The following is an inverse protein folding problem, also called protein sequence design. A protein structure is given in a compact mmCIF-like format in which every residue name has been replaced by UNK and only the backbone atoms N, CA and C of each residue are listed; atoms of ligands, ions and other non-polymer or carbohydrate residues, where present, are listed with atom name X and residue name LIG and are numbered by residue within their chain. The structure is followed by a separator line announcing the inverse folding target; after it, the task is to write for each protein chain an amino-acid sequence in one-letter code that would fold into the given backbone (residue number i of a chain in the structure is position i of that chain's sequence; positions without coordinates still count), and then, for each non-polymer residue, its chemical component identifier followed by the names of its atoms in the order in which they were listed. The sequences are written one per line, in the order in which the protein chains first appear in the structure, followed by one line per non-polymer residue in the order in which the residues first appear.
data_IF_628525175103
#
_entry.id   IF_628525175103
#
_cell.length_a   1.000
_cell.length_b   1.000
_cell.length_c   1.000
_cell.angle_alpha   90.00
_cell.angle_beta   90.00
_cell.angle_gamma   90.00
#
_symmetry.space_group_name_H-M   'P 1'
#
loop_
_entity.id
_entity.type
_entity.pdbx_description
1 polymer ?
#
# COMPACT_ATOMS: atom_id res chain seq x y z
N UNK A 1 19.86 22.20 -45.74
CA UNK A 1 19.03 22.71 -44.72
C UNK A 1 18.52 21.49 -43.48
N UNK A 2 18.12 20.39 -43.86
CA UNK A 2 17.19 19.95 -42.75
C UNK A 2 17.83 19.21 -41.69
N UNK A 3 18.85 18.90 -42.06
CA UNK A 3 20.28 17.99 -40.87
C UNK A 3 20.46 19.14 -39.28
N UNK A 4 20.79 20.31 -39.51
CA UNK A 4 21.16 21.48 -38.63
C UNK A 4 19.75 21.44 -37.86
N UNK A 5 18.38 21.72 -38.15
CA UNK A 5 17.63 21.52 -37.17
C UNK A 5 17.14 19.91 -36.20
N UNK A 6 17.47 18.95 -37.05
CA UNK A 6 16.72 17.59 -36.53
C UNK A 6 18.26 17.37 -35.61
N UNK A 7 19.81 18.01 -35.39
CA UNK A 7 21.13 18.09 -34.33
C UNK A 7 19.89 18.86 -33.45
N UNK A 8 19.35 19.95 -33.38
CA UNK A 8 19.40 21.26 -32.52
C UNK A 8 17.96 20.53 -31.84
N UNK A 9 17.23 19.84 -32.07
CA UNK A 9 15.76 19.21 -31.90
C UNK A 9 16.27 17.91 -30.86
N UNK A 10 17.18 16.88 -31.18
CA UNK A 10 17.68 16.06 -30.42
C UNK A 10 19.04 16.92 -29.58
N UNK A 11 19.46 17.52 -29.27
CA UNK A 11 20.10 18.39 -28.33
C UNK A 11 19.10 18.56 -27.20
N UNK A 12 18.20 19.49 -27.88
CA UNK A 12 16.99 20.22 -26.74
C UNK A 12 16.40 18.81 -25.97
N UNK A 13 15.87 18.17 -26.34
CA UNK A 13 15.32 16.98 -26.10
C UNK A 13 16.20 16.59 -25.17
N UNK A 14 17.49 16.12 -25.24
CA UNK A 14 18.98 15.66 -24.89
C UNK A 14 19.03 16.76 -23.02
N UNK A 15 19.09 17.75 -23.85
CA UNK A 15 19.38 19.23 -22.39
C UNK A 15 17.48 18.95 -21.61
N UNK A 16 16.80 18.87 -21.74
CA UNK A 16 15.53 18.55 -21.23
C UNK A 16 15.41 17.76 -20.36
N UNK A 17 16.25 16.49 -20.61
CA UNK A 17 15.91 15.04 -19.44
C UNK A 17 17.23 15.22 -18.55
N UNK A 18 18.53 15.85 -18.89
CA UNK A 18 19.18 15.58 -18.10
C UNK A 18 18.95 16.49 -17.02
N UNK A 19 18.19 18.10 -17.13
CA UNK A 19 17.46 18.91 -16.16
C UNK A 19 16.25 18.53 -15.34
N UNK A 20 15.32 17.85 -15.95
CA UNK A 20 14.49 17.21 -15.50
C UNK A 20 14.97 15.69 -14.10
N UNK A 21 15.80 15.22 -14.30
CA UNK A 21 16.84 14.20 -13.39
C UNK A 21 17.12 15.03 -12.01
N UNK A 22 17.69 16.13 -12.45
CA UNK A 22 18.22 16.53 -11.43
C UNK A 22 17.28 17.50 -10.53
N UNK A 23 15.86 17.88 -10.70
CA UNK A 23 14.83 18.77 -10.15
C UNK A 23 13.99 17.40 -9.24
N UNK A 24 13.72 16.10 -9.54
CA UNK A 24 13.08 15.43 -9.25
C UNK A 24 13.98 14.73 -8.12
N UNK A 25 15.33 14.31 -8.28
CA UNK A 25 16.04 14.07 -7.05
C UNK A 25 15.72 14.87 -5.41
N UNK A 26 15.97 16.31 -6.29
CA UNK A 26 16.06 17.42 -5.37
C UNK A 26 14.76 17.45 -4.48
N UNK A 27 13.60 17.32 -5.17
CA UNK A 27 12.57 17.31 -4.40
C UNK A 27 12.54 15.80 -3.25
N UNK A 28 12.61 14.75 -4.06
CA UNK A 28 12.47 13.69 -3.34
C UNK A 28 13.68 13.73 -2.14
N UNK A 29 14.52 14.21 -2.04
CA UNK A 29 15.50 14.02 -1.09
C UNK A 29 14.98 15.26 0.17
N UNK A 30 13.82 16.35 -0.46
CA UNK A 30 13.07 16.87 0.49
C UNK A 30 12.03 16.24 1.17
N UNK A 31 11.18 15.31 0.24
CA UNK A 31 10.56 14.64 0.73
C UNK A 31 10.74 13.81 2.28
N UNK A 32 11.89 12.85 1.51
CA UNK A 32 12.30 11.82 2.47
C UNK A 32 12.95 12.48 4.16
N UNK A 33 13.39 13.76 3.88
CA UNK A 33 13.87 14.28 5.18
C UNK A 33 12.89 14.57 5.76
N UNK A 34 11.42 15.18 4.90
CA UNK A 34 9.90 15.54 6.27
C UNK A 34 9.37 14.68 6.23
N UNK A 35 9.55 13.25 5.52
CA UNK A 35 9.13 11.89 5.89
C UNK A 35 9.55 11.66 7.21
N UNK A 36 11.03 11.83 7.44
CA UNK A 36 11.98 11.17 8.42
C UNK A 36 11.77 11.76 10.11
N UNK A 37 11.31 13.49 9.82
CA UNK A 37 10.82 14.07 10.68
C UNK A 37 9.15 14.37 11.31
N UNK A 38 8.63 13.18 10.60
CA UNK A 38 7.16 13.04 10.55
C UNK A 38 5.90 14.46 10.06
N UNK A 39 6.83 15.28 9.21
CA UNK A 39 5.73 15.84 8.30
C UNK A 39 5.70 15.57 7.03
N UNK A 40 4.05 14.91 7.20
CA UNK A 40 3.93 13.91 6.58
C UNK A 40 3.49 14.94 5.30
N UNK A 41 2.51 15.92 5.54
CA UNK A 41 1.38 17.12 5.03
C UNK A 41 2.62 17.56 4.02
N UNK A 42 3.62 17.85 4.40
CA UNK A 42 4.81 18.38 3.46
C UNK A 42 5.19 17.72 2.64
N UNK A 43 6.03 16.59 3.58
CA UNK A 43 6.26 15.76 2.24
C UNK A 43 5.85 15.09 1.33
N UNK A 44 3.86 14.96 1.18
CA UNK A 44 2.72 14.60 0.44
C UNK A 44 3.03 15.98 -0.85
N UNK A 45 3.15 17.17 -0.27
CA UNK A 45 3.43 18.32 -1.46
C UNK A 45 4.50 18.11 -2.39
N UNK A 46 5.91 17.14 -1.61
CA UNK A 46 6.78 17.20 -2.55
C UNK A 46 6.34 16.48 -3.33
N UNK A 47 6.10 15.07 -2.86
CA UNK A 47 6.11 13.73 -3.98
C UNK A 47 4.75 14.25 -4.99
N UNK A 48 4.00 15.35 -4.96
CA UNK A 48 2.55 15.36 -5.61
C UNK A 48 3.94 16.56 -6.81
N UNK A 49 4.79 16.63 -6.24
CA UNK A 49 5.62 17.74 -7.19
C UNK A 49 6.26 16.84 -8.37
N UNK A 50 6.66 15.69 -7.72
CA UNK A 50 7.47 14.86 -8.17
C UNK A 50 6.56 14.26 -8.99
N UNK A 51 5.08 13.90 -9.07
CA UNK A 51 4.10 13.70 -9.86
C UNK A 51 3.95 14.51 -11.23
N UNK A 52 4.24 15.59 -10.73
CA UNK A 52 4.01 16.69 -12.28
C UNK A 52 5.07 16.80 -12.93
N UNK A 53 6.25 15.99 -12.69
CA UNK A 53 7.65 15.83 -13.35
C UNK A 53 7.54 14.34 -13.85
N UNK A 54 7.15 13.55 -13.21
CA UNK A 54 7.03 12.28 -13.43
C UNK A 54 6.53 11.68 -12.71
N UNK A 55 4.67 11.37 -13.72
CA UNK A 55 3.79 10.59 -13.29
C UNK A 55 3.62 8.94 -13.41
N UNK A 56 4.25 8.40 -13.49
CA UNK A 56 4.96 7.04 -12.87
C UNK A 56 6.54 7.09 -12.35
N UNK A 57 6.42 7.83 -11.28
CA UNK A 57 7.64 7.74 -10.44
C UNK A 57 7.34 7.20 -9.52
N UNK A 58 7.55 6.04 -9.51
CA UNK A 58 7.50 4.53 -8.48
C UNK A 58 7.71 5.02 -7.07
N UNK A 59 8.43 5.75 -6.54
CA UNK A 59 8.88 6.82 -5.03
C UNK A 59 7.09 7.51 -5.00
N UNK A 60 7.38 8.27 -5.65
CA UNK A 60 6.51 9.42 -5.33
C UNK A 60 5.03 8.22 -5.06
N UNK A 61 4.68 7.83 -6.58
CA UNK A 61 3.44 6.89 -6.58
C UNK A 61 3.43 6.06 -4.86
N UNK A 62 4.58 5.23 -4.48
CA UNK A 62 4.29 4.67 -3.24
C UNK A 62 4.20 5.29 -2.35
N UNK A 63 5.00 6.11 -1.98
CA UNK A 63 5.19 6.85 -0.37
C UNK A 63 3.50 7.90 -0.95
N UNK A 64 3.13 8.19 -1.90
CA UNK A 64 1.61 8.97 -1.28
C UNK A 64 0.79 7.91 -1.48
N UNK A 65 0.61 6.75 -2.21
CA UNK A 65 -0.13 6.00 -1.63
C UNK A 65 0.23 5.00 -0.18
N UNK A 66 1.09 5.11 -0.01
CA UNK A 66 1.32 4.90 1.99
C UNK A 66 0.50 5.90 2.85
N UNK A 67 1.12 7.21 3.02
CA UNK A 67 0.41 8.21 3.45
C UNK A 67 -1.28 8.55 3.13
N UNK A 68 -1.64 8.49 2.35
CA UNK A 68 -2.81 8.16 2.18
C UNK A 68 -3.92 7.10 2.62
N UNK A 69 -3.28 6.19 2.54
CA UNK A 69 -3.47 4.64 3.35
C UNK A 69 -4.23 4.60 4.99
N UNK A 70 -3.65 6.06 5.18
CA UNK A 70 -3.93 6.00 6.82
C UNK A 70 -5.27 6.40 7.05
N UNK A 71 -5.85 7.20 6.69
CA UNK A 71 -7.45 7.89 6.05
C UNK A 71 -8.45 6.85 5.38
N UNK A 72 -8.93 6.63 6.31
CA UNK A 72 -10.39 5.99 5.78
C UNK A 72 -11.08 6.42 4.30
N UNK A 73 -10.82 7.67 4.30
CA UNK A 73 -11.55 8.69 3.11
C UNK A 73 -10.99 8.60 2.12
N UNK A 74 -9.78 8.19 2.07
CA UNK A 74 -8.71 8.16 1.07
C UNK A 74 -8.33 7.30 0.29
N UNK A 75 -9.08 5.87 0.84
CA UNK A 75 -8.56 4.24 0.90
C UNK A 75 -8.54 4.18 -1.22
N UNK A 76 -9.49 4.89 -1.83
CA UNK A 76 -9.80 4.41 -3.07
C UNK A 76 -8.00 5.17 -3.94
N UNK A 77 -7.93 6.47 -3.37
CA UNK A 77 -6.75 7.15 -3.96
C UNK A 77 -5.68 6.72 -3.55
N UNK A 78 -5.47 6.27 -2.44
CA UNK A 78 -4.24 5.75 -1.80
C UNK A 78 -4.10 4.54 -2.89
N UNK A 79 -5.03 3.45 -3.47
CA UNK A 79 -4.76 2.27 -3.66
C UNK A 79 -4.24 2.76 -5.24
N UNK A 80 -5.16 3.89 -5.90
CA UNK A 80 -5.00 4.46 -7.52
C UNK A 80 -3.29 4.41 -7.51
N UNK A 81 -2.42 4.98 -6.63
CA UNK A 81 -1.14 5.31 -6.12
C UNK A 81 -0.03 3.87 -6.03
N UNK A 82 -0.76 3.59 -5.20
CA UNK A 82 0.09 2.14 -5.19
C UNK A 82 0.04 0.98 -6.51
N UNK A 83 -1.13 1.01 -7.49
CA UNK A 83 -1.08 0.01 -8.73
C UNK A 83 -0.28 0.85 -9.57
N UNK A 84 -0.61 1.75 -9.55
CA UNK A 84 0.64 2.95 -10.24
C UNK A 84 2.04 2.05 -9.73
N UNK A 85 2.26 2.13 -8.42
CA UNK A 85 3.65 2.19 -8.63
C UNK A 85 3.62 0.53 -8.41
N UNK A 86 2.93 -0.65 -8.52
CA UNK A 86 3.23 -1.84 -8.61
C UNK A 86 3.05 -1.88 -9.99
N UNK A 87 2.64 -1.47 -10.58
CA UNK A 87 2.78 -1.26 -12.08
C UNK A 87 4.45 -1.67 -12.74
N UNK A 88 5.23 -0.66 -11.90
CA UNK A 88 6.60 -0.01 -12.22
C UNK A 88 7.26 -1.30 -11.69
N UNK A 89 6.93 -2.03 -10.25
CA UNK A 89 7.96 -2.98 -9.63
C UNK A 89 6.73 -3.64 -9.30
N UNK A 90 6.51 -4.88 -9.97
CA UNK A 90 4.97 -6.00 -9.43
C UNK A 90 5.10 -6.84 -8.53
N UNK A 91 6.27 -6.40 -7.98
CA UNK A 91 7.22 -7.41 -6.85
C UNK A 91 7.06 -7.22 -5.46
N UNK A 92 7.41 -5.61 -5.41
CA UNK A 92 7.16 -4.93 -3.82
C UNK A 92 6.57 -5.53 -3.31
N UNK A 93 7.29 -6.33 -1.76
CA UNK A 93 6.44 -7.13 -0.85
C UNK A 93 5.66 -5.81 0.07
N UNK A 94 5.96 -4.53 -0.14
CA UNK A 94 5.70 -3.51 0.81
C UNK A 94 4.48 -2.89 -0.01
N UNK A 95 3.89 -2.96 -1.37
CA UNK A 95 3.36 -2.65 -1.81
C UNK A 95 2.03 -3.61 -1.56
N UNK A 96 2.68 -4.75 -2.29
CA UNK A 96 1.72 -5.86 -2.56
C UNK A 96 0.78 -6.26 -0.78
N UNK A 97 1.84 -6.23 0.03
CA UNK A 97 0.96 -5.89 1.37
C UNK A 97 -0.05 -4.91 1.52
N UNK A 98 0.70 -4.08 1.72
CA UNK A 98 -0.23 -2.46 1.38
C UNK A 98 -1.96 -2.65 0.58
N UNK A 99 -2.02 -3.33 -0.88
CA UNK A 99 -2.58 -3.46 -1.64
C UNK A 99 -3.24 -4.44 -0.85
N UNK A 100 -3.27 -5.81 -0.43
CA UNK A 100 -4.48 -6.74 0.19
C UNK A 100 -4.26 -6.14 1.62
N UNK A 101 -3.66 -5.39 2.21
CA UNK A 101 -4.60 -4.53 3.45
C UNK A 101 -5.50 -3.92 2.93
N UNK A 102 -6.04 -3.14 1.82
CA UNK A 102 -7.16 -1.79 1.71
C UNK A 102 -7.81 -2.66 1.12
N UNK A 103 -7.39 -3.60 -0.09
CA UNK A 103 -8.61 -4.48 -0.66
C UNK A 103 -9.65 -5.05 0.09
N UNK A 104 -8.62 -5.98 1.15
CA UNK A 104 -9.72 -6.46 2.74
C UNK A 104 -10.57 -6.09 3.55
N UNK A 105 -9.66 -4.54 3.44
CA UNK A 105 -11.07 -3.33 4.01
C UNK A 105 -12.04 -3.41 3.58
N UNK A 106 -11.87 -3.11 2.18
CA UNK A 106 -12.77 -2.34 1.10
C UNK A 106 -13.86 -3.75 0.44
N UNK A 107 -13.26 -5.02 0.78
CA UNK A 107 -14.41 -6.08 0.46
C UNK A 107 -14.23 -6.35 -0.69
N UNK A 108 -12.99 -6.07 -1.43
CA UNK A 108 -12.77 -6.41 -2.71
C UNK A 108 -12.32 -7.71 -3.33
N UNK A 109 -13.13 -8.44 -3.00
CA UNK A 109 -12.41 -10.58 -2.62
C UNK A 109 -11.99 -10.40 -4.18
N UNK A 110 -12.51 -10.24 -5.46
CA UNK A 110 -11.97 -10.21 -6.99
C UNK A 110 -10.59 -9.85 -7.08
N UNK A 111 -10.41 -8.49 -6.31
CA UNK A 111 -9.41 -8.09 -6.65
C UNK A 111 -8.33 -8.73 -5.82
N UNK A 112 -8.65 -9.06 -4.51
CA UNK A 112 -7.87 -9.97 -3.48
C UNK A 112 -7.43 -11.04 -4.31
N UNK A 113 -8.13 -12.08 -5.09
CA UNK A 113 -8.05 -13.40 -5.65
C UNK A 113 -7.29 -13.00 -6.62
N UNK A 114 -7.42 -12.19 -7.36
CA UNK A 114 -6.46 -11.70 -8.72
C UNK A 114 -4.94 -11.28 -8.38
N UNK A 115 -5.22 -10.90 -7.10
CA UNK A 115 -3.84 -10.11 -7.13
C UNK A 115 -2.66 -11.57 -6.46
N UNK A 116 -3.84 -12.10 -5.28
CA UNK A 116 -2.89 -13.38 -5.31
C UNK A 116 -2.43 -14.55 -5.99
N UNK A 117 -3.61 -14.62 -7.05
CA UNK A 117 -2.90 -15.27 -8.54
C UNK A 117 -1.60 -14.99 -9.10
N UNK A 118 -1.58 -13.19 -9.02
CA UNK A 118 -0.73 -12.94 -9.87
C UNK A 118 1.08 -12.55 -9.02
N UNK A 119 0.22 -12.62 -7.83
CA UNK A 119 1.87 -12.44 -7.04
C UNK A 119 2.54 -13.73 -6.61
N UNK A 120 1.73 -14.86 -6.54
CA UNK A 120 2.05 -16.20 -6.34
C UNK A 120 3.67 -16.60 -6.14
N UNK A 121 4.68 -15.94 -7.27
CA UNK A 121 5.80 -16.46 -7.41
C UNK A 121 6.71 -15.33 -5.81
N UNK A 122 6.14 -14.38 -5.19
CA UNK A 122 6.54 -13.47 -4.42
C UNK A 122 6.45 -13.47 -3.11
N UNK A 123 5.05 -14.28 -2.99
CA UNK A 123 4.34 -14.42 -1.72
C UNK A 123 4.83 -15.75 -1.37
N UNK A 124 5.20 -16.05 -0.03
CA UNK A 124 5.40 -17.16 0.56
C UNK A 124 4.10 -17.86 0.91
N UNK A 125 4.28 -19.04 0.99
CA UNK A 125 2.77 -19.72 1.49
C UNK A 125 2.05 -18.96 3.07
N UNK A 126 2.80 -18.87 3.47
CA UNK A 126 2.34 -18.53 4.49
C UNK A 126 1.56 -17.06 4.29
N UNK A 127 2.34 -16.32 3.87
CA UNK A 127 1.30 -14.94 3.52
C UNK A 127 0.22 -15.07 2.88
N UNK A 128 0.32 -16.21 1.41
CA UNK A 128 -0.70 -15.89 0.88
C UNK A 128 -2.25 -16.94 1.78
N UNK A 129 -1.84 -17.67 2.51
CA UNK A 129 -2.83 -18.47 3.78
C UNK A 129 -3.32 -17.50 4.24
N UNK A 130 -2.42 -16.80 5.24
CA UNK A 130 -3.10 -15.98 5.73
C UNK A 130 -3.89 -14.65 4.98
N UNK A 131 -3.38 -13.99 4.04
CA UNK A 131 -4.67 -13.32 3.43
C UNK A 131 -5.88 -14.29 2.60
N UNK A 132 -5.89 -15.57 2.55
CA UNK A 132 -7.13 -16.10 2.20
C UNK A 132 -8.07 -16.68 3.77
N UNK A 133 -7.19 -16.41 4.67
CA UNK A 133 -7.95 -16.79 5.71
C UNK A 133 -8.85 -15.58 6.23
N UNK A 134 -7.80 -14.57 6.60
CA UNK A 134 -8.57 -13.28 6.58
C UNK A 134 -9.55 -12.70 5.25
N UNK A 135 -9.45 -12.97 4.07
CA UNK A 135 -10.37 -13.00 3.00
C UNK A 135 -11.38 -13.80 3.89
N UNK A 136 -11.49 -14.67 3.54
CA UNK A 136 -13.08 -15.82 4.26
C UNK A 136 -13.56 -15.06 5.11
N UNK A 137 -12.60 -15.18 6.49
CA UNK A 137 -13.32 -14.56 7.62
C UNK A 137 -14.08 -13.48 7.31
N UNK A 138 -13.80 -12.26 6.66
CA UNK A 138 -14.32 -11.10 6.52
C UNK A 138 -15.69 -11.02 5.49
N UNK A 139 -15.53 -12.16 4.58
CA UNK A 139 -16.80 -11.95 3.45
C UNK A 139 -17.53 -13.56 3.58
N UNK A 140 -17.62 -13.61 5.06
CA UNK A 140 -18.53 -15.05 5.60
C UNK A 140 -19.10 -14.35 6.29
N UNK A 141 -19.59 -13.50 7.69
CA UNK A 141 -19.90 -13.54 8.86
C UNK A 141 -20.62 -14.75 9.06
N UNK A 142 -19.74 -15.15 10.43
CA UNK A 142 -20.60 -16.09 11.50
C UNK A 142 -19.92 -17.81 10.52
N UNK A 143 -19.05 -17.47 9.82
CA UNK A 143 -18.67 -19.44 9.07
C UNK A 143 -17.30 -20.08 10.12
N UNK A 144 -16.63 -19.23 10.63
CA UNK A 144 -16.15 -19.69 11.98
C UNK A 144 -16.81 -19.85 13.00
N UNK A 145 -16.55 -21.16 13.32
CA UNK A 145 -17.31 -21.88 14.64
C UNK A 145 -15.97 -21.52 15.75
N UNK A 146 -17.14 -21.66 17.01
CA UNK A 146 -16.14 -21.46 18.38
C UNK A 146 -14.82 -21.74 18.29
N UNK A 147 -14.33 -23.11 18.02
CA UNK A 147 -12.79 -23.62 17.69
C UNK A 147 -12.40 -22.93 16.88
N UNK A 148 -12.75 -22.75 15.82
CA UNK A 148 -12.04 -22.13 14.73
C UNK A 148 -11.45 -20.89 14.81
N UNK A 149 -12.23 -20.16 15.43
CA UNK A 149 -12.11 -18.76 16.37
C UNK A 149 -11.14 -18.73 17.35
N UNK A 150 -11.64 -19.75 18.13
CA UNK A 150 -10.33 -19.75 19.10
C UNK A 150 -8.82 -20.17 18.98
N UNK A 151 -8.30 -21.04 17.94
CA UNK A 151 -7.08 -21.06 16.96
C UNK A 151 -6.78 -20.03 16.15
N UNK A 152 -7.76 -18.93 15.56
CA UNK A 152 -7.50 -17.90 15.09
C UNK A 152 -7.18 -16.83 15.93
N UNK A 153 -7.47 -16.75 17.65
CA UNK A 153 -7.46 -15.91 18.67
C UNK A 153 -6.06 -15.84 18.95
N UNK A 154 -5.78 -17.43 20.08
CA UNK A 154 -4.38 -18.12 20.37
C UNK A 154 -3.56 -18.43 19.55
N UNK A 155 -3.37 -18.70 18.22
CA UNK A 155 -2.10 -19.19 17.70
C UNK A 155 -1.86 -18.04 16.44
N UNK A 156 -2.42 -17.44 15.94
CA UNK A 156 -2.95 -16.27 14.66
C UNK A 156 -2.38 -14.70 15.29
N UNK A 157 -3.40 -14.21 16.47
CA UNK A 157 -3.33 -13.53 16.94
C UNK A 157 -2.32 -12.53 16.72
N UNK A 158 -1.04 -12.62 17.08
CA UNK A 158 0.42 -11.75 17.14
C UNK A 158 0.70 -11.82 15.93
N UNK A 159 0.47 -12.88 15.00
CA UNK A 159 0.99 -12.87 13.82
C UNK A 159 0.23 -11.87 12.50
N UNK A 160 -0.95 -11.81 12.99
CA UNK A 160 -1.73 -11.41 11.62
C UNK A 160 -2.47 -10.00 12.34
N UNK A 161 -2.46 -9.98 13.41
CA UNK A 161 -2.72 -8.41 13.94
C UNK A 161 -1.18 -7.79 13.86
N UNK A 162 -0.08 -7.79 13.51
CA UNK A 162 1.66 -7.52 13.44
C UNK A 162 1.37 -7.16 11.68
N UNK A 163 1.26 -8.25 10.99
CA UNK A 163 0.87 -8.27 9.56
C UNK A 163 -0.53 -7.41 8.96
N UNK A 164 -1.35 -7.30 9.37
CA UNK A 164 -2.50 -6.95 9.12
C UNK A 164 -3.70 -6.25 9.58
N UNK A 165 -3.34 -5.56 10.68
CA UNK A 165 -3.92 -5.45 12.12
C UNK A 165 -5.18 -4.94 11.48
N UNK A 166 -5.47 -4.10 10.53
CA UNK A 166 -6.90 -3.38 10.29
C UNK A 166 -7.64 -4.69 9.58
N UNK A 167 -7.37 -5.94 8.59
CA UNK A 167 -7.73 -6.64 8.13
C UNK A 167 -8.18 -7.89 9.30
N UNK A 168 -7.72 -7.76 10.12
CA UNK A 168 -7.81 -8.86 11.41
C UNK A 168 -8.92 -8.33 12.12
N UNK A 169 -8.76 -6.87 12.63
CA UNK A 169 -10.20 -6.20 13.37
C UNK A 169 -11.09 -6.28 12.67
N UNK A 170 -11.18 -6.46 11.71
CA UNK A 170 -12.75 -6.44 10.73
C UNK A 170 -13.25 -7.65 10.62
N UNK A 171 -12.40 -8.48 10.64
CA UNK A 171 -12.54 -10.35 10.87
C UNK A 171 -13.03 -10.52 12.05
N UNK A 172 -12.29 -9.87 12.95
CA UNK A 172 -13.35 -10.30 14.16
C UNK A 172 -14.81 -9.51 14.60
N UNK A 173 -14.46 -8.49 13.72
CA UNK A 173 -16.19 -7.66 13.63
C UNK A 173 -16.82 -8.35 12.83
N UNK A 174 -16.61 -8.77 11.94
CA UNK A 174 -17.73 -10.09 10.76
C UNK A 174 -17.63 -11.00 11.72
N UNK A 175 -17.39 -11.82 13.00
CA UNK A 175 -17.57 -13.14 13.39
C UNK A 175 -17.95 -12.34 15.04
N UNK A 176 -18.80 -11.45 15.28
CA UNK A 176 -19.57 -11.08 16.07
C UNK A 176 -18.36 -10.95 17.57
N UNK A 177 -17.39 -10.50 17.54
CA UNK A 177 -16.33 -10.04 18.60
C UNK A 177 -15.90 -8.64 18.31
N UNK A 178 -16.79 -7.49 18.18
CA UNK A 178 -16.41 -6.33 18.51
C UNK A 178 -15.91 -5.94 19.83
N UNK A 179 -15.99 -6.61 20.74
CA UNK A 179 -15.51 -5.64 22.06
C UNK A 179 -13.98 -6.45 21.63
N UNK A 180 -13.58 -7.18 21.70
CA UNK A 180 -12.34 -8.20 21.60
C UNK A 180 -11.58 -7.08 20.24
N UNK A 181 -11.89 -6.91 18.99
CA UNK A 181 -11.63 -6.22 18.43
C UNK A 181 -11.41 -4.50 18.72
N UNK A 182 -11.80 -4.28 19.14
CA UNK A 182 -12.02 -2.66 19.92
C UNK A 182 -10.77 -2.53 21.33
N UNK A 183 -10.91 -3.48 21.90
CA UNK A 183 -9.78 -3.79 22.97
C UNK A 183 -8.35 -3.90 22.04
N UNK A 184 -8.01 -4.71 21.25
CA UNK A 184 -6.89 -4.65 20.45
C UNK A 184 -6.54 -3.19 19.67
N UNK A 185 -7.65 -2.63 19.03
CA UNK A 185 -7.46 -1.50 18.56
C UNK A 185 -7.01 -0.50 19.48
N UNK A 186 -7.38 -0.51 20.67
CA UNK A 186 -6.86 0.58 21.74
C UNK A 186 -5.68 0.15 22.05
N UNK A 187 -4.87 -0.47 22.43
CA UNK A 187 -3.76 -1.47 22.54
C UNK A 187 -2.84 -0.82 21.54
N UNK A 188 -3.13 -0.78 20.69
CA UNK A 188 -2.22 -0.68 19.51
C UNK A 188 -2.16 0.99 19.36
N UNK A 189 -3.01 1.69 20.12
CA UNK A 189 -3.19 2.77 20.46
C UNK A 189 -2.08 3.52 21.28
N UNK A 190 -1.98 2.41 22.19
CA UNK A 190 -1.17 2.68 23.52
C UNK A 190 0.32 2.63 23.44
N UNK A 191 0.75 1.56 22.50
CA UNK A 191 2.06 1.30 22.28
C UNK A 191 2.87 1.98 21.14
N UNK A 192 2.21 3.22 20.76
CA UNK A 192 3.29 3.94 20.02
C UNK A 192 3.25 5.23 20.23
#
# INVERSE_FOLDING_TARGET
MPQKKFKLLVFILLFSSLSYCGREKALEKNALELEKEGKKEEAFYYYTRILKINDSSFSANKKLGFILSESIDSLQVAISYLEKARHENSDDKEILAKLFDLYLILGETEKVKKMLYDARKSLSQDEATMITELMDCISEPGSKNAKQMKVFMEEKENLYFKIFPRPYLLCLQSQNLSDKALSLAKKRKEGK
#
